data_IF_232195992146
#
_entry.id   IF_232195992146
#
_cell.length_a   1.000
_cell.length_b   1.000
_cell.length_c   1.000
_cell.angle_alpha   90.00
_cell.angle_beta   90.00
_cell.angle_gamma   90.00
#
_symmetry.space_group_name_H-M   'P 1'
#
loop_
_entity.id
_entity.type
_entity.pdbx_description
1 polymer ?
#
# COMPACT_ATOMS: atom_id res chain seq x y z
N UNK A 1 -21.22 5.96 11.92
CA UNK A 1 -21.01 4.81 11.32
C UNK A 1 -19.61 5.10 10.25
N UNK A 2 -18.61 4.35 10.45
CA UNK A 2 -18.04 4.96 9.23
C UNK A 2 -18.21 4.11 7.91
N UNK A 3 -18.51 4.73 6.78
CA UNK A 3 -18.90 4.70 5.79
C UNK A 3 -17.88 3.75 5.02
N UNK A 4 -18.02 2.17 4.41
CA UNK A 4 -17.16 1.54 3.58
C UNK A 4 -17.15 2.39 2.54
N UNK A 5 -15.51 2.58 2.21
CA UNK A 5 -15.11 2.92 0.92
C UNK A 5 -14.42 1.94 0.38
N UNK A 6 -15.50 1.79 -0.90
CA UNK A 6 -14.97 1.02 -2.30
C UNK A 6 -13.93 1.81 -3.30
N UNK A 7 -14.43 3.33 -3.15
CA UNK A 7 -13.77 3.61 -4.24
C UNK A 7 -13.71 4.96 -4.03
N UNK A 8 -12.64 5.92 -4.01
CA UNK A 8 -12.11 7.58 -3.81
C UNK A 8 -12.45 7.97 -5.16
N UNK A 9 -13.42 9.38 -5.04
CA UNK A 9 -13.73 10.29 -6.03
C UNK A 9 -13.10 11.58 -5.56
N UNK A 10 -11.76 12.47 -5.95
CA UNK A 10 -11.51 13.60 -5.96
C UNK A 10 -11.43 14.15 -6.96
N UNK A 11 -12.15 15.62 -6.43
CA UNK A 11 -12.27 16.48 -8.01
C UNK A 11 -11.11 17.35 -7.78
N UNK A 12 -10.06 17.40 -6.60
CA UNK A 12 -9.21 18.84 -5.91
C UNK A 12 -7.50 17.97 -7.07
N UNK A 13 -7.71 16.81 -6.69
CA UNK A 13 -6.55 16.06 -6.88
C UNK A 13 -7.02 15.11 -8.32
N UNK A 14 -5.86 14.67 -9.52
CA UNK A 14 -5.80 13.80 -10.35
C UNK A 14 -5.84 12.45 -9.96
N UNK A 15 -6.22 11.67 -10.58
CA UNK A 15 -6.48 10.72 -10.49
C UNK A 15 -4.82 9.91 -11.65
N UNK A 16 -4.23 9.38 -10.07
CA UNK A 16 -2.88 8.68 -10.96
C UNK A 16 -3.10 7.16 -11.26
N UNK A 17 -3.33 6.51 -10.39
CA UNK A 17 -3.97 5.22 -10.65
C UNK A 17 -4.84 4.30 -9.41
N UNK A 18 -5.52 3.73 -10.34
CA UNK A 18 -6.24 2.50 -9.75
C UNK A 18 -5.98 1.29 -9.23
N UNK A 19 -5.36 1.02 -8.16
CA UNK A 19 -5.13 -0.65 -7.54
C UNK A 19 -6.16 -1.40 -7.68
N UNK A 20 -5.92 -2.50 -7.23
CA UNK A 20 -6.55 -3.20 -6.47
C UNK A 20 -7.65 -3.34 -5.29
N UNK A 21 -6.49 -2.74 -4.45
CA UNK A 21 -7.42 -2.07 -3.30
C UNK A 21 -7.08 -0.91 -2.78
N UNK A 22 -5.99 0.18 -3.65
CA UNK A 22 -5.55 1.67 -3.40
C UNK A 22 -6.01 2.30 -4.44
N UNK A 23 -6.37 3.00 -4.27
CA UNK A 23 -6.51 4.26 -5.33
C UNK A 23 -5.27 5.82 -5.30
N UNK A 24 -4.61 5.79 -6.08
CA UNK A 24 -3.51 6.87 -6.39
C UNK A 24 -3.78 8.19 -6.39
N UNK A 25 -3.38 9.30 -6.33
CA UNK A 25 -3.77 10.39 -6.66
C UNK A 25 -2.51 10.98 -6.59
N UNK A 26 -2.10 12.51 -7.93
CA UNK A 26 -1.27 13.04 -7.83
C UNK A 26 -1.33 14.33 -7.15
N UNK A 27 -0.18 14.50 -6.14
CA UNK A 27 -0.17 15.75 -5.56
C UNK A 27 0.58 17.09 -6.43
N UNK A 28 1.87 16.90 -5.90
CA UNK A 28 2.70 16.98 -7.49
C UNK A 28 3.78 16.44 -8.18
N UNK A 29 5.16 17.22 -8.96
CA UNK A 29 5.94 16.09 -9.26
C UNK A 29 6.46 14.86 -8.21
N UNK A 30 6.48 15.77 -7.24
CA UNK A 30 7.28 14.90 -6.15
C UNK A 30 6.47 13.96 -5.24
N UNK A 31 5.15 14.37 -5.37
CA UNK A 31 3.95 13.79 -4.03
C UNK A 31 3.16 13.31 -4.48
N UNK A 32 2.21 11.78 -3.86
CA UNK A 32 1.68 11.62 -4.05
C UNK A 32 0.76 11.05 -3.08
N UNK A 33 -0.59 11.20 -3.25
CA UNK A 33 -1.70 10.99 -2.08
C UNK A 33 -2.25 9.26 -2.60
N UNK A 34 -1.67 8.22 -1.50
CA UNK A 34 -2.22 6.72 -1.70
C UNK A 34 -3.47 6.81 -0.65
N UNK A 35 -4.29 6.40 -1.39
CA UNK A 35 -5.64 5.85 -0.23
C UNK A 35 -6.02 4.29 -0.33
N UNK A 36 -5.73 3.77 0.85
CA UNK A 36 -6.04 2.64 1.15
C UNK A 36 -7.74 2.56 1.07
N UNK A 37 -8.27 1.86 0.11
CA UNK A 37 -9.98 1.35 0.15
C UNK A 37 -9.96 0.15 1.02
N UNK A 38 -11.34 0.00 1.25
CA UNK A 38 -11.54 -1.26 1.38
C UNK A 38 -11.86 -2.24 1.08
N UNK A 39 -11.79 -2.11 -0.40
CA UNK A 39 -11.86 -3.52 -1.20
C UNK A 39 -10.56 -4.54 -0.42
N UNK A 40 -11.45 -5.80 -1.36
CA UNK A 40 -10.23 -7.11 -0.44
C UNK A 40 -10.25 -7.48 -2.15
N UNK A 41 -8.67 -7.89 -2.13
CA UNK A 41 -8.37 -8.50 -3.33
C UNK A 41 -7.76 -10.35 -3.02
N UNK A 42 -8.37 -11.54 -3.72
CA UNK A 42 -7.65 -12.42 -3.88
C UNK A 42 -7.03 -13.62 -5.36
N UNK A 43 -6.57 -14.05 -5.49
CA UNK A 43 -5.88 -14.60 -6.55
C UNK A 43 -5.73 -13.41 -7.85
N UNK A 44 -5.88 -12.35 -7.64
CA UNK A 44 -5.93 -10.60 -8.59
C UNK A 44 -7.65 -10.23 -9.10
N UNK A 45 -8.10 -11.26 -7.80
CA UNK A 45 -10.00 -10.80 -8.53
C UNK A 45 -10.25 -9.83 -7.63
N UNK A 46 -10.51 -8.84 -7.75
CA UNK A 46 -11.46 -7.80 -6.65
C UNK A 46 -12.59 -8.74 -6.32
N UNK A 47 -12.69 -8.59 -4.99
CA UNK A 47 -13.56 -9.56 -4.37
C UNK A 47 -15.19 -8.38 -4.86
N UNK A 48 -16.40 -8.04 -4.34
CA UNK A 48 -17.38 -7.75 -4.44
C UNK A 48 -17.75 -6.74 -2.98
N UNK A 49 -17.68 -7.87 -2.15
CA UNK A 49 -18.27 -7.12 -1.04
C UNK A 49 -16.33 -6.56 -0.64
N UNK A 50 -16.64 -5.37 -0.05
CA UNK A 50 -15.51 -4.73 1.03
C UNK A 50 -15.67 -4.99 2.49
N UNK A 51 -14.34 -4.65 3.08
CA UNK A 51 -13.96 -5.34 4.30
C UNK A 51 -14.29 -3.82 4.94
N UNK A 52 -15.13 -3.17 5.86
CA UNK A 52 -15.80 -1.85 6.58
C UNK A 52 -14.10 -1.67 7.63
N UNK A 53 -13.45 -0.53 7.12
CA UNK A 53 -12.51 -0.07 7.63
C UNK A 53 -11.24 -0.71 7.48
N UNK A 54 -11.19 -2.08 6.81
CA UNK A 54 -9.56 -2.68 6.37
C UNK A 54 -8.63 -1.30 5.47
N UNK A 55 -9.35 -0.79 4.98
CA UNK A 55 -7.94 0.15 4.58
C UNK A 55 -7.75 1.36 5.44
N UNK A 56 -8.82 1.92 6.61
CA UNK A 56 -8.09 2.67 8.04
C UNK A 56 -6.98 2.04 8.75
N UNK A 57 -7.39 0.71 8.64
CA UNK A 57 -6.24 -0.11 10.02
C UNK A 57 -5.65 -0.78 9.33
N UNK A 58 -5.26 -0.85 8.12
CA UNK A 58 -4.17 -1.23 7.04
C UNK A 58 -3.28 -0.27 7.17
N UNK A 59 -3.45 1.36 7.13
CA UNK A 59 -3.20 2.41 6.34
C UNK A 59 -2.15 2.73 8.59
N UNK A 60 -3.15 2.78 9.16
CA UNK A 60 -2.33 3.12 10.83
C UNK A 60 -1.35 1.85 11.45
N UNK A 61 -1.38 0.53 10.49
CA UNK A 61 0.05 -0.48 11.09
C UNK A 61 0.65 -0.24 9.99
N UNK A 62 0.59 0.14 9.00
CA UNK A 62 1.33 0.76 7.92
C UNK A 62 2.47 1.60 8.27
N UNK A 63 2.00 3.07 8.47
CA UNK A 63 2.11 4.27 9.81
C UNK A 63 3.17 4.26 10.58
N UNK A 64 2.92 3.01 11.50
CA UNK A 64 3.60 2.54 12.89
C UNK A 64 4.73 2.06 12.31
N UNK A 65 4.53 0.90 12.02
CA UNK A 65 5.72 0.30 11.17
C UNK A 65 6.78 1.27 10.48
N UNK A 66 6.54 2.15 9.74
CA UNK A 66 7.52 3.10 8.89
C UNK A 66 8.29 3.62 10.02
N UNK A 67 7.00 4.60 10.62
CA UNK A 67 7.87 5.18 12.15
C UNK A 67 8.67 4.76 12.81
N UNK A 68 8.47 3.47 12.87
CA UNK A 68 9.54 2.78 13.90
C UNK A 68 10.76 2.09 13.31
N UNK A 69 10.85 2.26 12.06
CA UNK A 69 12.12 1.98 11.61
C UNK A 69 12.44 2.74 10.45
N UNK A 70 11.95 4.40 10.74
CA UNK A 70 12.73 5.49 10.13
C UNK A 70 14.32 5.32 10.58
N UNK A 71 14.54 5.45 11.44
CA UNK A 71 16.00 5.51 12.05
C UNK A 71 17.42 4.13 11.15
N UNK A 72 16.48 3.39 10.83
CA UNK A 72 17.17 2.07 10.25
C UNK A 72 17.02 2.10 8.76
N UNK A 73 15.95 2.74 7.74
CA UNK A 73 16.26 2.78 6.37
C UNK A 73 15.49 4.34 6.09
N UNK A 74 15.66 4.56 5.27
CA UNK A 74 14.83 6.00 4.85
C UNK A 74 13.34 5.19 3.91
N UNK A 75 12.67 5.69 4.15
CA UNK A 75 11.34 5.51 3.14
C UNK A 75 10.34 6.17 2.79
N UNK A 76 9.04 5.98 2.15
CA UNK A 76 8.46 6.89 1.37
C UNK A 76 7.64 8.20 1.94
N UNK A 77 7.65 7.64 3.49
CA UNK A 77 6.98 8.95 3.85
C UNK A 77 6.95 10.59 3.62
N UNK A 78 6.27 11.28 3.65
CA UNK A 78 6.54 12.79 3.62
C UNK A 78 6.61 13.93 4.36
N UNK A 79 6.98 14.79 4.70
CA UNK A 79 6.42 15.62 5.54
C UNK A 79 5.04 16.37 5.58
N UNK A 80 4.94 16.07 4.56
CA UNK A 80 3.51 16.59 3.68
C UNK A 80 2.16 16.34 4.31
N UNK A 81 1.00 16.83 4.82
CA UNK A 81 -0.03 16.48 5.46
C UNK A 81 -1.51 16.57 4.82
N UNK A 82 -2.51 15.82 5.01
CA UNK A 82 -4.01 16.05 4.10
C UNK A 82 -4.21 17.27 4.41
N UNK A 83 -3.76 18.15 5.43
CA UNK A 83 -5.00 19.43 5.61
C UNK A 83 -4.05 20.51 4.50
N UNK A 84 -2.30 20.29 3.75
CA UNK A 84 -2.02 20.71 3.01
C UNK A 84 -2.14 20.46 1.26
N UNK A 85 -3.56 19.56 1.31
CA UNK A 85 -3.89 19.45 -0.18
C UNK A 85 -5.47 20.09 -0.95
N UNK A 86 -5.46 20.98 0.09
CA UNK A 86 -6.80 21.97 -0.21
C UNK A 86 -7.86 21.09 -0.46
N UNK A 87 -7.94 20.25 -0.27
CA UNK A 87 -9.23 19.15 -0.13
C UNK A 87 -10.23 19.73 0.63
N UNK A 88 -11.59 19.69 -0.21
CA UNK A 88 -13.27 19.92 0.10
C UNK A 88 -13.61 18.86 0.90
N UNK A 89 -14.38 19.14 2.08
CA UNK A 89 -14.67 18.70 3.35
C UNK A 89 -15.38 17.04 3.01
N UNK A 90 -16.38 17.29 2.02
CA UNK A 90 -16.59 15.75 1.36
C UNK A 90 -15.10 14.70 1.01
N UNK A 91 -13.98 15.51 0.05
CA UNK A 91 -12.90 14.99 -0.16
C UNK A 91 -12.16 14.32 0.92
N UNK A 92 -12.36 15.18 1.94
CA UNK A 92 -11.43 14.76 3.45
C UNK A 92 -12.07 13.94 4.03
N UNK A 93 -13.60 13.58 4.25
CA UNK A 93 -14.45 12.49 4.64
C UNK A 93 -13.89 11.32 3.90
N UNK A 94 -13.72 11.01 2.80
CA UNK A 94 -13.06 9.54 2.04
C UNK A 94 -12.25 9.33 2.05
N UNK A 95 -10.71 10.14 2.53
CA UNK A 95 -9.48 10.13 2.52
C UNK A 95 -8.95 9.93 3.70
N UNK A 96 -9.78 10.71 5.10
CA UNK A 96 -9.15 10.51 6.32
C UNK A 96 -8.83 9.59 7.11
N UNK A 97 -7.80 9.38 7.96
CA UNK A 97 -7.51 8.23 8.43
C UNK A 97 -7.35 6.61 7.69
N UNK A 98 -7.22 6.60 6.47
CA UNK A 98 -6.76 5.97 5.40
C UNK A 98 -6.00 6.12 4.31
N UNK A 99 -5.32 7.12 4.14
CA UNK A 99 -4.40 7.84 3.13
C UNK A 99 -3.25 8.34 3.61
N UNK A 100 -2.42 8.30 2.94
CA UNK A 100 -1.00 9.34 3.46
C UNK A 100 -0.36 9.89 2.07
N UNK A 101 0.54 10.97 2.14
CA UNK A 101 1.15 11.56 1.40
C UNK A 101 2.55 11.26 1.66
N UNK A 102 3.03 10.67 0.20
CA UNK A 102 4.07 10.25 -0.16
C UNK A 102 5.04 10.48 -1.15
N UNK A 103 6.28 10.08 -1.59
CA UNK A 103 7.56 11.09 -1.89
C UNK A 103 7.35 9.94 -3.29
N UNK A 104 6.79 10.46 -4.62
CA UNK A 104 6.70 10.02 -5.65
C UNK A 104 8.71 9.10 -6.25
N UNK A 105 8.15 7.69 -6.17
CA UNK A 105 9.60 7.25 -6.50
C UNK A 105 9.59 6.58 -7.90
N UNK A 106 10.69 6.22 -8.34
CA UNK A 106 10.85 5.24 -9.33
C UNK A 106 10.46 3.43 -9.22
N UNK A 107 9.23 3.33 -9.59
CA UNK A 107 9.18 1.60 -9.26
C UNK A 107 10.05 0.83 -10.24
N UNK A 108 11.04 0.16 -9.30
CA UNK A 108 12.23 -1.07 -9.76
C UNK A 108 10.89 -2.12 -10.48
N UNK A 109 11.42 -2.51 -11.95
CA UNK A 109 10.20 -3.81 -12.51
C UNK A 109 10.93 -4.84 -11.92
N UNK A 110 10.85 -4.92 -10.49
CA UNK A 110 10.67 -6.18 -9.81
C UNK A 110 10.17 -5.82 -8.27
N UNK A 111 9.48 -7.44 -7.57
CA UNK A 111 9.10 -7.27 -6.55
C UNK A 111 10.27 -8.47 -5.71
N UNK A 112 10.63 -7.55 -4.36
CA UNK A 112 11.23 -8.01 -3.50
C UNK A 112 10.10 -9.08 -2.43
N UNK A 113 10.39 -9.87 -1.90
CA UNK A 113 9.78 -10.66 -0.75
C UNK A 113 10.45 -10.94 0.46
N UNK A 114 10.74 -10.48 1.14
CA UNK A 114 11.33 -11.24 2.28
C UNK A 114 10.71 -11.92 3.42
N UNK A 115 10.99 -13.10 3.47
CA UNK A 115 10.13 -14.32 4.12
C UNK A 115 11.06 -14.36 5.03
N UNK A 116 10.15 -14.92 6.72
CA UNK A 116 10.92 -15.55 7.62
C UNK A 116 10.59 -16.94 7.53
N UNK A 117 10.35 -17.09 7.12
CA UNK A 117 9.95 -18.99 6.87
C UNK A 117 10.64 -19.23 5.28
N UNK A 118 11.09 -20.37 4.97
CA UNK A 118 10.37 -21.01 3.48
C UNK A 118 9.49 -22.15 3.08
N UNK A 119 8.53 -20.40 2.62
CA UNK A 119 7.79 -21.53 1.75
C UNK A 119 7.25 -20.64 0.47
N UNK A 120 5.67 -21.50 -0.03
CA UNK A 120 5.66 -21.07 -1.18
C UNK A 120 6.25 -21.44 -2.54
N UNK A 121 6.99 -20.90 -3.43
CA UNK A 121 7.42 -21.35 -4.59
C UNK A 121 9.15 -21.79 -3.92
N UNK A 122 9.65 -20.86 -3.16
CA UNK A 122 10.64 -21.31 -2.52
C UNK A 122 10.92 -22.71 -1.81
N UNK A 123 9.63 -22.99 -0.88
CA UNK A 123 9.60 -24.43 -0.62
C UNK A 123 10.13 -25.42 -1.72
N UNK A 124 9.15 -25.15 -2.67
CA UNK A 124 8.49 -25.85 -3.75
C UNK A 124 9.79 -26.38 -4.64
N UNK A 125 10.81 -25.28 -4.47
CA UNK A 125 12.13 -25.27 -5.57
C UNK A 125 13.15 -26.34 -4.36
N UNK A 126 12.93 -25.88 -3.33
CA UNK A 126 13.62 -26.85 -2.18
C UNK A 126 13.79 -28.06 -2.07
N UNK A 127 12.59 -28.73 -1.97
CA UNK A 127 12.31 -30.30 -1.93
C UNK A 127 12.21 -30.67 -3.64
N UNK A 128 12.59 -30.04 -4.29
CA UNK A 128 13.08 -30.64 -5.80
C UNK A 128 14.43 -30.94 -5.67
N UNK A 129 14.92 -29.50 -5.30
CA UNK A 129 16.33 -29.22 -6.07
C UNK A 129 17.64 -29.16 -4.53
N UNK A 130 17.24 -29.01 -3.47
CA UNK A 130 18.01 -28.28 -2.25
C UNK A 130 18.65 -27.17 -2.04
N UNK A 131 17.89 -26.26 -3.46
CA UNK A 131 18.76 -24.87 -3.51
C UNK A 131 17.59 -24.43 -3.64
N UNK A 132 17.79 -22.50 -3.89
CA UNK A 132 16.71 -21.65 -3.51
C UNK A 132 17.22 -20.44 -4.40
N UNK A 133 16.67 -20.48 -5.96
CA UNK A 133 17.32 -19.01 -6.91
C UNK A 133 18.85 -19.65 -6.72
N UNK A 134 18.97 -21.12 -7.47
CA UNK A 134 20.73 -21.03 -7.51
C UNK A 134 21.17 -21.20 -6.31
N UNK A 135 21.27 -21.13 -5.20
CA UNK A 135 21.68 -21.09 -3.88
C UNK A 135 21.49 -22.43 -2.73
N UNK A 136 22.52 -23.73 -3.08
CA UNK A 136 22.34 -24.67 -1.95
C UNK A 136 21.80 -24.24 -0.60
N UNK A 137 21.09 -24.95 0.04
CA UNK A 137 20.69 -24.91 1.72
C UNK A 137 21.44 -26.03 2.00
N UNK A 138 21.25 -26.37 3.56
CA UNK A 138 21.27 -27.27 4.02
C UNK A 138 19.95 -28.42 4.26
N UNK A 139 20.47 -29.50 4.53
CA UNK A 139 19.32 -30.80 4.68
C UNK A 139 18.18 -30.39 5.73
#
# INVERSE_FOLDING_TARGET
MNSVVHQTQLTTLPILHRGKVRDIYTVDDQHMLVVATDRISAFDVIMPTPIPNKGALLTRVSDFWFKRFDQLIANQLSDMNLSDLNLTASELAQVEGRSIVVKRMHALPIEAIVRGYLIGSGWKEYQSTQSVCGITLPA
#
